data_IF_333389631600
#
_entry.id   IF_333389631600
#
_cell.length_a   1.000
_cell.length_b   1.000
_cell.length_c   1.000
_cell.angle_alpha   90.00
_cell.angle_beta   90.00
_cell.angle_gamma   90.00
#
_symmetry.space_group_name_H-M   'P 1'
#
loop_
_entity.id
_entity.type
_entity.pdbx_description
1 polymer ?
#
# COMPACT_ATOMS: atom_id res chain seq x y z
N UNK A 1 51.15 30.82 24.16
CA UNK A 1 50.65 30.55 22.81
C UNK A 1 50.57 28.97 22.47
N UNK A 2 51.04 28.04 22.79
CA UNK A 2 51.60 26.43 23.09
C UNK A 2 50.11 26.19 23.32
N UNK A 3 49.57 26.76 24.85
CA UNK A 3 48.40 26.33 25.58
C UNK A 3 47.49 26.48 24.95
N UNK A 4 47.13 27.70 24.38
CA UNK A 4 46.57 28.19 23.70
C UNK A 4 45.99 27.72 22.63
N UNK A 5 47.03 27.11 21.74
CA UNK A 5 46.34 26.13 20.57
C UNK A 5 46.21 25.09 20.94
N UNK A 6 46.71 23.96 21.73
CA UNK A 6 46.36 22.83 21.99
C UNK A 6 44.91 23.29 22.55
N UNK A 7 44.25 24.07 23.15
CA UNK A 7 42.92 24.29 24.08
C UNK A 7 41.95 23.91 22.99
N UNK A 8 42.30 25.15 21.85
CA UNK A 8 41.30 25.53 20.62
C UNK A 8 41.45 23.88 19.72
N UNK A 9 42.86 23.31 19.73
CA UNK A 9 42.84 22.04 18.97
C UNK A 9 41.70 20.85 19.56
N UNK A 10 41.13 20.80 21.37
CA UNK A 10 40.73 19.89 21.45
C UNK A 10 39.47 20.44 21.72
N UNK A 11 39.20 21.51 21.65
CA UNK A 11 37.76 22.64 21.48
C UNK A 11 37.38 22.58 20.29
N UNK A 12 37.91 22.13 18.90
CA UNK A 12 37.61 21.88 17.72
C UNK A 12 37.58 20.37 17.09
N UNK A 13 38.14 19.73 18.24
CA UNK A 13 38.02 18.19 17.70
C UNK A 13 36.86 17.75 18.82
N UNK A 14 36.36 18.56 19.61
CA UNK A 14 35.07 17.87 20.65
C UNK A 14 33.41 18.44 19.60
N UNK A 15 33.95 19.78 18.91
CA UNK A 15 32.93 20.06 18.30
C UNK A 15 32.69 19.41 17.15
N UNK A 16 33.62 19.00 16.41
CA UNK A 16 33.41 18.30 15.70
C UNK A 16 32.80 16.56 15.28
N UNK A 17 33.51 16.11 16.86
CA UNK A 17 32.83 14.46 17.16
C UNK A 17 31.84 15.17 17.25
N UNK A 18 31.05 16.22 18.48
CA UNK A 18 29.86 16.19 18.18
C UNK A 18 29.10 16.32 17.14
N UNK A 19 29.21 17.28 16.53
CA UNK A 19 28.70 17.46 15.01
C UNK A 19 27.81 16.50 14.35
N UNK A 20 29.40 15.48 14.35
CA UNK A 20 29.12 14.34 13.17
C UNK A 20 28.24 13.21 14.24
N UNK A 21 27.97 13.01 15.35
CA UNK A 21 27.44 12.25 15.62
C UNK A 21 25.90 12.81 15.84
N UNK A 22 25.53 13.71 16.03
CA UNK A 22 24.26 14.72 15.68
C UNK A 22 23.58 14.90 14.09
N UNK A 23 24.47 14.61 13.07
CA UNK A 23 24.21 14.04 11.95
C UNK A 23 24.26 13.04 11.49
N UNK A 24 24.97 12.04 11.93
CA UNK A 24 24.46 10.56 12.01
C UNK A 24 23.08 9.97 12.60
N UNK A 25 22.83 10.35 13.90
CA UNK A 25 21.53 10.22 14.55
C UNK A 25 20.61 10.91 13.55
N UNK A 26 20.48 11.85 13.57
CA UNK A 26 19.17 12.35 12.93
C UNK A 26 19.20 11.59 11.40
N UNK A 27 20.48 11.11 10.42
CA UNK A 27 20.16 10.42 9.21
C UNK A 27 19.36 8.92 9.71
N UNK A 28 19.94 8.17 10.88
CA UNK A 28 19.44 7.33 11.53
C UNK A 28 17.95 6.85 11.55
N UNK A 29 18.06 8.07 11.75
CA UNK A 29 15.99 8.79 12.55
C UNK A 29 15.69 8.64 11.53
N UNK A 30 15.89 9.34 10.30
CA UNK A 30 15.16 9.30 9.06
C UNK A 30 14.69 8.16 8.37
N UNK A 31 16.20 7.34 8.27
CA UNK A 31 16.04 6.23 7.52
C UNK A 31 15.31 4.81 8.17
N UNK A 32 15.13 5.05 10.33
CA UNK A 32 13.99 4.19 10.06
C UNK A 32 12.83 4.49 10.12
N UNK A 33 12.37 5.86 10.25
CA UNK A 33 11.30 6.60 10.08
C UNK A 33 10.60 6.32 8.87
N UNK A 34 11.63 6.34 7.57
CA UNK A 34 11.17 5.86 6.24
C UNK A 34 11.10 4.28 6.21
N UNK A 35 11.56 3.54 6.81
CA UNK A 35 11.33 1.55 6.46
C UNK A 35 9.94 1.82 7.41
N UNK A 36 9.69 2.48 8.60
CA UNK A 36 8.39 2.16 9.32
C UNK A 36 7.19 2.57 8.50
N UNK A 37 7.14 3.77 8.14
CA UNK A 37 6.45 4.50 7.07
C UNK A 37 5.85 3.20 5.92
N UNK A 38 6.74 3.10 5.06
CA UNK A 38 7.06 2.09 4.30
C UNK A 38 6.39 0.44 4.51
N UNK A 39 6.67 -0.02 5.33
CA UNK A 39 6.04 -1.34 6.80
C UNK A 39 4.28 -1.09 6.81
N UNK A 40 3.90 0.43 7.74
CA UNK A 40 2.94 0.79 7.51
C UNK A 40 2.02 0.97 6.29
N UNK A 41 2.58 1.45 4.99
CA UNK A 41 2.26 1.41 4.06
C UNK A 41 1.55 -0.38 3.34
N UNK A 42 2.48 -1.13 3.55
CA UNK A 42 2.25 -2.18 3.30
C UNK A 42 1.30 -2.71 4.19
N UNK A 43 1.27 -2.32 5.26
CA UNK A 43 0.03 -3.14 5.78
C UNK A 43 -1.26 -2.12 5.24
N UNK A 44 -1.64 -0.88 4.99
CA UNK A 44 -2.34 -0.60 4.20
C UNK A 44 -3.34 -1.20 3.00
N UNK A 45 -2.13 -1.82 2.18
CA UNK A 45 -2.37 -2.67 1.57
C UNK A 45 -3.34 -4.21 1.51
N UNK A 46 -2.58 -4.80 2.74
CA UNK A 46 -3.60 -6.07 2.96
C UNK A 46 -4.73 -5.43 3.42
N UNK A 47 -5.20 -4.19 4.40
CA UNK A 47 -6.28 -3.68 4.81
C UNK A 47 -6.85 -3.87 3.61
N UNK A 48 -6.56 -3.21 2.79
CA UNK A 48 -7.51 -2.89 1.17
C UNK A 48 -8.11 -4.21 0.55
N UNK A 49 -7.56 -5.37 0.52
CA UNK A 49 -8.01 -6.47 0.24
C UNK A 49 -8.91 -7.52 1.20
N UNK A 50 -9.17 -6.90 2.16
CA UNK A 50 -10.26 -7.48 3.46
C UNK A 50 -11.31 -6.63 3.05
N UNK A 51 -11.41 -5.20 2.79
CA UNK A 51 -12.31 -4.07 3.03
C UNK A 51 -13.55 -4.60 2.38
N UNK A 52 -14.59 -4.53 2.97
CA UNK A 52 -16.16 -4.76 2.92
C UNK A 52 -17.04 -3.51 1.83
N UNK A 53 -16.64 -2.41 2.10
CA UNK A 53 -17.36 -1.23 1.87
C UNK A 53 -16.29 -0.70 1.18
N UNK A 54 -16.77 0.08 0.31
CA UNK A 54 -16.54 1.67 -0.43
C UNK A 54 -16.05 2.49 0.37
N UNK A 55 -16.55 2.98 1.47
CA UNK A 55 -16.32 3.90 2.14
C UNK A 55 -15.19 3.72 2.99
N UNK A 56 -14.50 2.27 3.36
CA UNK A 56 -13.38 1.99 4.30
C UNK A 56 -12.57 2.17 3.15
N UNK A 57 -12.44 1.50 2.10
CA UNK A 57 -11.74 1.57 0.87
C UNK A 57 -11.09 3.09 0.60
N UNK A 58 -12.26 4.24 0.69
CA UNK A 58 -11.50 5.92 0.98
C UNK A 58 -11.19 6.01 2.09
N UNK A 59 -11.34 5.73 3.39
CA UNK A 59 -10.48 5.56 4.35
C UNK A 59 -8.93 5.36 4.55
N UNK A 60 -8.82 3.95 3.76
CA UNK A 60 -7.69 3.51 3.67
C UNK A 60 -6.82 4.19 2.62
N UNK A 61 -7.38 4.72 1.66
CA UNK A 61 -6.19 5.41 0.45
C UNK A 61 -6.37 6.75 0.90
N UNK A 62 -6.67 8.11 1.81
CA UNK A 62 -6.58 8.64 2.64
C UNK A 62 -5.43 8.54 3.62
N UNK A 63 -5.46 7.65 4.01
CA UNK A 63 -4.16 6.91 5.22
C UNK A 63 -2.81 7.13 4.44
N UNK A 64 -3.05 6.08 3.26
CA UNK A 64 -2.08 5.75 2.63
C UNK A 64 -1.17 7.72 2.00
N UNK A 65 -2.89 8.02 1.30
CA UNK A 65 -1.55 9.71 1.00
C UNK A 65 -0.93 10.10 1.80
N UNK A 66 -2.26 10.22 3.09
CA UNK A 66 -1.14 10.34 3.77
C UNK A 66 0.47 10.48 4.55
N UNK A 67 0.51 8.94 4.62
CA UNK A 67 1.99 8.41 4.84
C UNK A 67 2.71 9.04 3.74
N UNK A 68 2.27 8.11 2.73
CA UNK A 68 2.99 8.93 1.23
C UNK A 68 3.44 10.41 1.63
N UNK A 69 2.90 11.01 1.85
CA UNK A 69 3.51 12.81 2.05
C UNK A 69 4.51 12.81 3.34
N UNK A 70 4.60 12.17 4.37
CA UNK A 70 5.16 12.17 5.14
C UNK A 70 6.48 11.31 4.64
N UNK A 71 6.48 10.41 3.88
CA UNK A 71 7.45 9.61 3.43
C UNK A 71 8.46 10.63 2.38
N UNK A 72 7.62 11.26 1.23
CA UNK A 72 7.86 12.22 0.45
C UNK A 72 9.03 13.51 0.79
N UNK A 73 8.54 14.00 2.38
CA UNK A 73 9.50 15.09 3.49
C UNK A 73 10.56 14.02 3.96
N UNK A 74 10.55 13.10 4.48
CA UNK A 74 11.92 12.37 4.83
C UNK A 74 12.92 12.39 3.37
N UNK A 75 12.53 11.75 2.35
CA UNK A 75 13.13 11.63 0.89
C UNK A 75 13.74 12.99 0.95
N UNK A 76 13.13 13.56 0.85
CA UNK A 76 13.92 15.12 0.26
C UNK A 76 14.75 15.64 1.30
N UNK A 77 14.43 16.04 2.99
CA UNK A 77 15.57 16.23 4.01
C UNK A 77 16.60 14.96 3.28
N UNK A 78 16.45 13.97 3.10
CA UNK A 78 17.62 12.61 3.06
C UNK A 78 18.29 13.08 2.16
N UNK A 79 17.81 13.47 0.90
CA UNK A 79 18.52 14.16 -0.08
C UNK A 79 19.10 15.36 -0.40
N UNK A 80 18.90 16.23 0.69
CA UNK A 80 19.71 17.52 0.74
C UNK A 80 20.44 17.37 2.12
N UNK A 81 20.39 16.59 3.14
CA UNK A 81 21.37 16.32 3.54
C UNK A 81 22.56 15.92 3.03
N UNK A 82 22.51 14.76 1.28
CA UNK A 82 23.56 14.54 1.20
C UNK A 82 24.14 15.08 -0.10
N UNK A 83 23.66 16.30 -0.46
CA UNK A 83 24.14 17.31 -0.91
C UNK A 83 25.02 18.09 -0.54
N UNK A 84 25.22 18.70 0.74
CA UNK A 84 25.73 19.33 1.59
C UNK A 84 26.91 19.34 1.77
N UNK A 85 27.76 19.52 0.76
CA UNK A 85 28.90 19.91 0.51
C UNK A 85 29.82 19.70 1.81
N UNK A 86 29.31 20.31 3.02
CA UNK A 86 29.99 20.47 4.59
C UNK A 86 30.02 18.85 5.48
N UNK A 87 28.65 18.52 4.70
CA UNK A 87 27.77 17.15 5.48
C UNK A 87 28.87 16.01 5.02
N UNK A 88 29.34 16.10 3.63
CA UNK A 88 30.75 15.48 3.09
C UNK A 88 31.70 15.36 3.58
N UNK A 89 32.34 16.36 4.00
CA UNK A 89 33.21 16.79 4.11
C UNK A 89 33.60 16.11 6.01
N UNK A 90 32.29 16.35 7.07
CA UNK A 90 32.58 15.96 8.29
C UNK A 90 31.95 14.36 8.06
N UNK A 91 31.30 13.67 7.02
CA UNK A 91 31.11 12.31 7.06
C UNK A 91 32.40 11.23 6.14
N UNK A 92 33.32 11.78 5.84
CA UNK A 92 34.52 10.89 5.22
C UNK A 92 35.35 9.77 5.70
N UNK A 93 34.12 8.71 5.25
CA UNK A 93 34.05 7.65 5.49
C UNK A 93 33.49 6.88 3.93
N UNK A 94 34.08 7.15 2.97
CA UNK A 94 33.57 6.49 1.89
C UNK A 94 33.37 5.53 1.58
N UNK A 95 33.61 4.36 2.14
CA UNK A 95 32.71 3.26 2.47
C UNK A 95 31.23 3.19 2.68
N UNK A 96 30.99 4.00 3.90
CA UNK A 96 29.77 4.77 4.50
C UNK A 96 29.04 5.31 3.84
N UNK A 97 29.30 5.97 3.08
CA UNK A 97 28.50 6.81 1.55
C UNK A 97 28.14 5.71 0.69
N UNK A 98 28.86 5.33 0.25
CA UNK A 98 28.30 4.28 -0.46
C UNK A 98 27.38 3.09 0.19
N UNK A 99 27.69 2.62 0.73
CA UNK A 99 26.59 1.72 1.40
C UNK A 99 25.23 2.43 1.55
N UNK A 100 25.27 3.57 2.04
CA UNK A 100 24.16 4.50 2.52
C UNK A 100 23.48 4.91 1.44
N UNK A 101 24.43 5.85 0.67
CA UNK A 101 23.29 5.83 -1.28
C UNK A 101 22.64 4.67 -1.82
N UNK A 102 23.20 3.39 -1.73
CA UNK A 102 22.77 2.04 -2.11
C UNK A 102 21.42 1.81 -1.50
N UNK A 103 21.59 2.07 0.27
CA UNK A 103 20.05 1.66 0.72
C UNK A 103 19.14 2.37 0.59
N UNK A 104 19.27 4.01 0.45
CA UNK A 104 18.38 4.75 -0.22
C UNK A 104 17.71 4.72 -1.50
N UNK A 105 18.79 4.31 -2.16
CA UNK A 105 18.06 3.90 -3.96
C UNK A 105 17.17 3.02 -3.68
N UNK A 106 17.45 1.69 -2.77
CA UNK A 106 16.33 0.79 -2.30
C UNK A 106 15.04 1.23 -1.67
N UNK A 107 15.35 1.80 -0.76
CA UNK A 107 13.91 2.32 -0.18
C UNK A 107 13.51 2.99 -1.00
N UNK A 108 13.82 4.14 -2.05
CA UNK A 108 12.81 4.38 -3.03
C UNK A 108 12.28 4.18 -3.79
N UNK A 109 13.14 3.38 -4.71
CA UNK A 109 12.23 1.67 -5.54
C UNK A 109 11.63 1.18 -5.32
N UNK A 110 11.86 0.31 -3.42
CA UNK A 110 10.75 -0.22 -2.71
C UNK A 110 9.01 0.36 -2.68
N UNK A 111 9.58 1.57 -2.35
CA UNK A 111 8.17 2.32 -2.44
C UNK A 111 7.69 2.73 -3.65
N UNK A 112 8.17 2.83 -4.70
CA UNK A 112 7.39 3.35 -5.90
C UNK A 112 6.87 1.53 -5.96
N UNK A 113 7.37 0.78 -6.07
CA UNK A 113 6.71 -0.47 -6.23
C UNK A 113 5.56 -0.93 -5.21
N UNK A 114 5.54 -0.16 -3.76
CA UNK A 114 4.51 -0.27 -2.46
C UNK A 114 3.08 0.90 -3.17
N UNK A 115 3.48 1.94 -4.03
CA UNK A 115 2.92 2.94 -4.36
C UNK A 115 1.83 2.37 -5.82
N UNK A 116 2.59 1.36 -6.37
CA UNK A 116 2.22 0.54 -7.91
C UNK A 116 1.49 -0.17 -6.90
N UNK A 117 1.54 -1.19 -6.37
CA UNK A 117 0.83 -2.24 -5.77
C UNK A 117 -0.34 -1.78 -5.24
N UNK A 118 -0.52 -0.82 -4.48
CA UNK A 118 -1.44 -0.12 -3.63
C UNK A 118 -2.75 0.17 -4.67
N UNK A 119 -1.90 0.69 -5.87
CA UNK A 119 -2.98 1.52 -7.12
C UNK A 119 -3.97 0.54 -7.64
N UNK A 120 -3.25 -0.68 -7.92
CA UNK A 120 -3.70 -2.00 -8.57
C UNK A 120 -4.67 -3.05 -7.62
N UNK A 121 -4.04 -3.05 -6.44
CA UNK A 121 -4.64 -3.46 -5.48
C UNK A 121 -6.20 -3.02 -4.93
N UNK A 122 -6.21 -1.50 -4.97
CA UNK A 122 -7.38 -0.73 -4.73
C UNK A 122 -8.37 -0.71 -5.91
N UNK A 123 -7.64 -0.90 -7.07
CA UNK A 123 -8.12 -0.96 -8.30
C UNK A 123 -9.32 -2.05 -8.49
N UNK A 124 -8.95 -3.17 -7.94
CA UNK A 124 -9.52 -4.52 -8.16
C UNK A 124 -10.35 -4.64 -7.05
N UNK A 125 -9.83 -3.91 -6.00
CA UNK A 125 -11.03 -3.86 -4.90
C UNK A 125 -12.23 -3.33 -4.83
N UNK A 126 -12.04 -1.91 -5.53
CA UNK A 126 -13.15 -1.48 -5.82
C UNK A 126 -14.22 -2.12 -7.27
N UNK A 127 -13.64 -2.91 -7.97
CA UNK A 127 -14.48 -3.20 -8.86
C UNK A 127 -15.21 -4.74 -8.57
N UNK A 128 -14.41 -5.30 -7.46
CA UNK A 128 -14.82 -6.61 -6.80
C UNK A 128 -16.23 -6.30 -5.63
N UNK A 129 -15.77 -4.71 -5.74
CA UNK A 129 -17.30 -4.27 -4.34
C UNK A 129 -18.40 -3.74 -5.29
N UNK A 130 -17.93 -2.96 -6.34
CA UNK A 130 -19.17 -2.79 -7.25
C UNK A 130 -19.63 -3.42 -7.81
N UNK A 131 -19.15 -4.80 -8.43
CA UNK A 131 -20.06 -5.94 -8.51
C UNK A 131 -20.52 -6.48 -7.76
N UNK A 132 -19.97 -6.75 -6.41
CA UNK A 132 -21.02 -7.08 -5.60
C UNK A 132 -22.13 -6.29 -4.96
N UNK A 133 -22.10 -5.29 -5.28
CA UNK A 133 -23.14 -4.18 -4.70
C UNK A 133 -24.06 -4.57 -5.98
N UNK A 134 -23.75 -4.49 -7.39
CA UNK A 134 -24.75 -4.97 -8.28
C UNK A 134 -25.52 -5.80 -8.50
N UNK A 135 -24.62 -7.16 -8.13
CA UNK A 135 -25.14 -8.79 -7.71
C UNK A 135 -26.56 -8.39 -6.57
N UNK A 136 -25.99 -7.88 -5.76
CA UNK A 136 -26.94 -8.05 -4.33
C UNK A 136 -28.21 -7.17 -4.69
N UNK A 137 -28.27 -5.90 -5.40
CA UNK A 137 -29.32 -5.30 -5.79
C UNK A 137 -30.22 -5.60 -7.23
N UNK A 138 -29.67 -6.48 -7.92
CA UNK A 138 -30.05 -6.91 -9.24
C UNK A 138 -30.30 -8.46 -8.99
N UNK A 139 -29.85 -9.40 -8.01
CA UNK A 139 -30.39 -10.80 -8.00
C UNK A 139 -31.59 -10.74 -7.75
N UNK A 140 -32.53 -9.96 -6.83
CA UNK A 140 -34.37 -10.20 -6.53
C UNK A 140 -34.78 -10.12 -7.65
N UNK A 141 -34.43 -8.91 -8.49
CA UNK A 141 -35.32 -9.18 -9.62
C UNK A 141 -34.98 -10.33 -10.71
N UNK A 142 -33.75 -10.79 -10.77
CA UNK A 142 -33.62 -12.15 -11.53
C UNK A 142 -34.21 -13.17 -11.24
N UNK A 143 -34.38 -13.43 -9.99
CA UNK A 143 -34.87 -14.62 -9.26
C UNK A 143 -36.13 -14.27 -9.67
N UNK A 144 -37.32 -13.22 -9.52
CA UNK A 144 -38.80 -12.76 -9.83
C UNK A 144 -38.85 -13.41 -11.05
N UNK A 145 -37.65 -12.91 -12.95
CA UNK A 145 -38.22 -13.10 -13.62
C UNK A 145 -37.74 -14.06 -13.89
N UNK A 146 -36.88 -15.31 -13.12
CA UNK A 146 -36.66 -16.75 -13.54
C UNK A 146 -37.82 -17.35 -12.93
N UNK A 147 -38.45 -17.25 -11.87
CA UNK A 147 -39.76 -17.74 -11.47
C UNK A 147 -41.03 -17.60 -11.95
N UNK A 148 -41.01 -16.69 -12.78
CA UNK A 148 -42.17 -16.27 -14.17
C UNK A 148 -41.95 -16.91 -15.92
N UNK A 149 -40.46 -16.92 -16.16
CA UNK A 149 -39.96 -17.85 -16.91
C UNK A 149 -40.62 -19.01 -16.72
N UNK A 150 -39.90 -19.47 -15.54
CA UNK A 150 -40.04 -21.33 -15.04
C UNK A 150 -41.50 -21.12 -15.18
N UNK A 151 -42.86 -20.70 -14.60
CA UNK A 151 -43.90 -21.07 -15.01
C UNK A 151 -44.39 -20.70 -16.52
N UNK A 152 -44.05 -20.08 -17.17
CA UNK A 152 -44.41 -20.11 -18.86
C UNK A 152 -43.82 -21.12 -19.34
N UNK A 153 -42.34 -21.74 -18.84
CA UNK A 153 -42.18 -22.92 -19.47
C UNK A 153 -42.63 -24.38 -19.12
N UNK A 154 -43.28 -24.49 -18.16
CA UNK A 154 -44.14 -25.35 -17.69
C UNK A 154 -45.52 -25.85 -18.00
N UNK A 155 -45.66 -24.04 -18.66
CA UNK A 155 -47.28 -23.91 -19.41
C UNK A 155 -47.59 -24.64 -20.99
N UNK A 156 -46.01 -24.36 -21.29
CA UNK A 156 -45.57 -24.93 -22.80
C UNK A 156 -45.62 -26.88 -22.79
N UNK A 157 -45.78 -27.33 -21.47
CA UNK A 157 -45.44 -28.43 -21.21
C UNK A 157 -44.44 -29.37 -21.93
N UNK A 158 -43.60 -28.43 -22.53
CA UNK A 158 -42.21 -29.25 -23.48
C UNK A 158 -40.82 -30.10 -22.80
N UNK A 159 -40.88 -31.31 -22.36
CA UNK A 159 -40.29 -31.75 -21.40
C UNK A 159 -38.26 -31.31 -21.81
N UNK A 160 -37.93 -30.92 -23.18
CA UNK A 160 -36.95 -31.03 -23.33
C UNK A 160 -36.62 -29.06 -22.83
N UNK A 161 -37.25 -28.57 -23.34
CA UNK A 161 -37.46 -27.07 -22.64
C UNK A 161 -37.01 -26.64 -20.69
N UNK A 162 -37.92 -27.68 -20.46
CA UNK A 162 -38.01 -28.04 -18.83
C UNK A 162 -36.55 -28.54 -18.33
N UNK A 163 -36.19 -29.26 -19.36
CA UNK A 163 -34.68 -30.12 -18.78
C UNK A 163 -33.59 -28.96 -19.16
N UNK A 164 -33.36 -28.26 -20.07
CA UNK A 164 -32.40 -26.92 -20.12
C UNK A 164 -33.05 -25.95 -19.08
N UNK A 165 -34.07 -25.76 -18.93
CA UNK A 165 -34.52 -25.01 -17.71
C UNK A 165 -33.99 -25.49 -16.38
N UNK A 166 -33.94 -26.38 -15.83
CA UNK A 166 -34.14 -26.97 -14.60
C UNK A 166 -32.21 -27.06 -14.23
N UNK A 167 -31.77 -27.82 -15.21
CA UNK A 167 -30.09 -27.36 -15.62
C UNK A 167 -29.60 -26.15 -15.39
N UNK A 168 -30.08 -24.89 -15.98
CA UNK A 168 -29.70 -23.59 -16.09
C UNK A 168 -30.23 -23.69 -14.45
N UNK A 169 -30.82 -23.97 -14.09
CA UNK A 169 -31.45 -23.10 -12.19
C UNK A 169 -30.14 -23.98 -11.29
N UNK A 170 -29.97 -25.18 -11.85
CA UNK A 170 -29.19 -25.58 -11.11
C UNK A 170 -27.51 -25.05 -11.09
N UNK A 171 -26.85 -24.89 -12.05
CA UNK A 171 -26.13 -24.10 -12.26
C UNK A 171 -25.60 -22.85 -11.78
N UNK A 172 -26.85 -22.05 -11.96
CA UNK A 172 -27.15 -21.05 -11.27
C UNK A 172 -27.14 -20.70 -9.81
N UNK A 173 -27.75 -21.84 -9.35
CA UNK A 173 -27.38 -21.98 -7.59
C UNK A 173 -26.26 -22.13 -6.71
N UNK A 174 -25.13 -23.22 -8.24
CA UNK A 174 -24.03 -23.67 -7.65
C UNK A 174 -22.83 -22.70 -7.75
N UNK A 175 -23.50 -21.73 -8.93
CA UNK A 175 -22.62 -20.30 -8.99
C UNK A 175 -22.87 -19.23 -7.45
N UNK A 176 -23.85 -19.47 -7.08
CA UNK A 176 -24.78 -18.18 -5.82
C UNK A 176 -23.84 -19.23 -4.75
N UNK A 177 -23.69 -20.20 -4.39
CA UNK A 177 -23.21 -20.91 -3.26
C UNK A 177 -21.87 -20.40 -3.49
N UNK A 178 -21.24 -20.75 -4.79
CA UNK A 178 -19.68 -20.49 -4.43
C UNK A 178 -19.23 -18.69 -4.47
N UNK A 179 -20.15 -18.31 -4.86
CA UNK A 179 -20.08 -16.78 -4.37
C UNK A 179 -20.48 -16.54 -2.97
N UNK A 180 -21.14 -16.97 -2.20
CA UNK A 180 -21.56 -16.93 -0.97
C UNK A 180 -20.25 -16.90 0.16
N UNK A 181 -19.75 -18.40 -0.47
CA UNK A 181 -18.63 -19.23 0.35
C UNK A 181 -17.66 -18.35 0.20
N UNK A 182 -17.26 -17.45 -0.81
CA UNK A 182 -15.86 -17.09 -0.69
C UNK A 182 -16.22 -15.17 -0.46
N UNK A 183 -17.73 -14.77 0.69
CA UNK A 183 -17.74 -13.98 0.93
C UNK A 183 -17.48 -13.78 2.34
N UNK A 184 -17.47 -14.92 3.11
CA UNK A 184 -17.25 -15.27 4.47
C UNK A 184 -15.56 -15.44 4.73
#
# INVERSE_FOLDING_TARGET
LIVSFFLMCILFTFFYISKKTEINDAYRHNITELVLLQEDMNNLIFDTIIVKRVNALNIIEKQFDEKNKKLKIIESDLKEDNSNVLLNLFTSNIITNKTIKMDLSLLIENKKEIERTFLVVKQLQLQKLTFQNNFDLNYPNEKKVRKQIGAKILALNDTKLTMIFNASKYYSKEALFQYKDKKH
#
